data_IF_623452460811
#
_entry.id   IF_623452460811
#
_cell.length_a   1.000
_cell.length_b   1.000
_cell.length_c   1.000
_cell.angle_alpha   90.00
_cell.angle_beta   90.00
_cell.angle_gamma   90.00
#
_symmetry.space_group_name_H-M   'P 1'
#
loop_
_entity.id
_entity.type
_entity.pdbx_description
1 polymer ?
#
# COMPACT_ATOMS: atom_id res chain seq x y z
N UNK A 1 25.18 24.92 6.37
CA UNK A 1 23.97 24.50 6.29
C UNK A 1 24.07 22.58 6.00
N UNK A 2 24.33 21.97 6.30
CA UNK A 2 23.99 20.49 6.42
C UNK A 2 22.31 20.01 5.96
N UNK A 3 21.76 19.92 4.80
CA UNK A 3 21.52 18.82 4.12
C UNK A 3 20.86 17.93 5.31
N UNK A 4 20.18 18.20 6.60
CA UNK A 4 19.82 17.08 7.32
C UNK A 4 18.77 16.03 6.30
N UNK A 5 18.88 14.90 6.21
CA UNK A 5 18.08 14.12 5.58
C UNK A 5 16.77 14.11 6.52
N UNK A 6 16.15 15.09 6.88
CA UNK A 6 14.90 14.98 8.04
C UNK A 6 13.60 13.71 7.13
N UNK A 7 13.43 12.82 6.74
CA UNK A 7 12.56 12.38 6.04
C UNK A 7 11.46 12.87 6.81
N UNK A 8 11.05 12.71 6.01
CA UNK A 8 9.94 13.61 5.91
C UNK A 8 8.48 12.02 6.35
N UNK A 9 8.07 11.47 7.44
CA UNK A 9 7.58 10.46 7.57
C UNK A 9 5.88 10.72 7.66
N UNK A 10 5.71 11.83 7.41
CA UNK A 10 4.30 12.42 7.37
C UNK A 10 3.79 12.44 5.79
N UNK A 11 4.32 12.30 5.35
CA UNK A 11 4.61 12.43 3.46
C UNK A 11 4.39 10.77 2.60
N UNK A 12 5.18 9.67 4.05
CA UNK A 12 5.08 8.30 3.76
C UNK A 12 3.88 8.32 4.16
N UNK A 13 3.25 8.54 5.64
CA UNK A 13 2.20 8.16 6.07
C UNK A 13 1.07 8.20 5.12
N UNK A 14 0.83 9.20 4.48
CA UNK A 14 0.32 9.84 3.76
C UNK A 14 0.24 8.88 2.34
N UNK A 15 1.52 8.93 2.01
CA UNK A 15 1.36 7.94 0.76
C UNK A 15 0.51 6.29 0.93
N UNK A 16 1.06 5.60 2.27
CA UNK A 16 0.48 4.39 2.50
C UNK A 16 -1.38 4.55 3.01
N UNK A 17 -1.81 5.31 3.42
CA UNK A 17 -2.93 5.85 3.51
C UNK A 17 -3.46 6.00 1.92
N UNK A 18 -2.99 6.47 1.00
CA UNK A 18 -3.59 6.83 -0.15
C UNK A 18 -3.35 5.56 -1.25
N UNK A 19 -2.94 4.62 -0.65
CA UNK A 19 -2.47 3.57 -1.96
C UNK A 19 -3.73 2.35 -0.95
N UNK A 20 -4.10 2.34 0.68
CA UNK A 20 -4.94 1.78 1.04
C UNK A 20 -6.62 2.47 0.62
N UNK A 21 -6.47 3.53 0.20
CA UNK A 21 -7.67 4.55 -0.68
C UNK A 21 -8.02 3.78 -1.71
N UNK A 22 -7.21 3.35 -2.48
CA UNK A 22 -7.22 3.31 -4.03
C UNK A 22 -7.22 1.51 -3.76
N UNK A 23 -7.30 0.99 -3.09
CA UNK A 23 -7.27 -0.18 -3.32
C UNK A 23 -8.89 -0.86 -3.00
N UNK A 24 -8.92 0.15 -1.73
CA UNK A 24 -10.51 -0.17 -1.36
C UNK A 24 -11.69 0.69 -2.52
N UNK A 25 -11.11 1.25 -3.25
CA UNK A 25 -11.84 1.91 -3.82
C UNK A 25 -12.00 0.39 -5.55
N UNK A 26 -11.21 0.04 -5.44
CA UNK A 26 -10.97 -1.15 -6.41
C UNK A 26 -11.38 -2.55 -6.26
N UNK A 27 -11.55 -3.16 -5.20
CA UNK A 27 -12.25 -3.98 -4.61
C UNK A 27 -13.68 -4.36 -5.50
N UNK A 28 -14.47 -3.28 -5.85
CA UNK A 28 -15.99 -3.49 -6.14
C UNK A 28 -15.86 -4.24 -7.17
N UNK A 29 -15.09 -3.23 -8.23
CA UNK A 29 -14.73 -3.38 -9.46
C UNK A 29 -14.83 -4.96 -10.04
N UNK A 30 -15.62 -6.44 -9.42
CA UNK A 30 -15.50 -7.35 -9.75
C UNK A 30 -16.75 -7.61 -11.11
N UNK A 31 -16.31 -8.38 -11.97
CA UNK A 31 -17.19 -8.30 -12.69
C UNK A 31 -18.16 -9.56 -13.16
N UNK A 32 -19.32 -8.89 -13.91
CA UNK A 32 -20.76 -9.89 -13.53
C UNK A 32 -20.29 -10.54 -15.21
N UNK A 33 -20.03 -12.11 -15.19
CA UNK A 33 -20.22 -12.93 -16.29
C UNK A 33 -21.03 -12.39 -17.26
N UNK A 34 -21.19 -12.38 -19.05
CA UNK A 34 -22.30 -12.58 -19.64
C UNK A 34 -23.53 -13.74 -19.63
N UNK A 35 -24.18 -13.28 -19.01
CA UNK A 35 -25.17 -14.60 -19.16
C UNK A 35 -26.16 -15.14 -20.36
N UNK A 36 -26.06 -14.26 -21.41
CA UNK A 36 -27.07 -14.05 -22.94
C UNK A 36 -26.17 -13.86 -23.36
N UNK A 37 -24.75 -13.89 -23.92
CA UNK A 37 -24.55 -14.00 -25.32
C UNK A 37 -24.87 -15.10 -25.77
N UNK A 38 -25.32 -15.35 -26.63
CA UNK A 38 -26.11 -15.93 -27.96
C UNK A 38 -25.37 -17.80 -28.30
N UNK A 39 -24.10 -17.75 -27.68
CA UNK A 39 -23.14 -18.42 -28.29
C UNK A 39 -22.46 -18.97 -27.38
N UNK A 40 -21.88 -20.61 -26.61
CA UNK A 40 -21.42 -20.92 -25.69
C UNK A 40 -20.18 -20.64 -25.61
N UNK A 41 -19.36 -20.68 -26.71
CA UNK A 41 -17.88 -19.94 -26.73
C UNK A 41 -17.49 -18.57 -26.28
N UNK A 42 -19.10 -17.63 -26.64
CA UNK A 42 -19.08 -16.47 -25.77
C UNK A 42 -18.87 -16.28 -24.40
N UNK A 43 -20.02 -17.19 -23.73
CA UNK A 43 -19.99 -17.23 -21.84
C UNK A 43 -18.47 -18.29 -21.64
N UNK A 44 -17.80 -19.21 -22.61
CA UNK A 44 -16.66 -19.74 -21.93
C UNK A 44 -15.70 -18.65 -21.81
N UNK A 45 -15.47 -18.20 -22.84
CA UNK A 45 -14.36 -16.86 -22.91
C UNK A 45 -14.51 -15.54 -22.00
N UNK A 46 -16.25 -15.14 -21.63
CA UNK A 46 -16.53 -14.02 -20.36
C UNK A 46 -16.14 -14.43 -18.95
N UNK A 47 -16.14 -16.16 -19.09
CA UNK A 47 -16.08 -16.68 -17.52
C UNK A 47 -14.99 -16.52 -17.14
N UNK A 48 -14.07 -17.30 -18.34
CA UNK A 48 -12.53 -17.15 -18.53
C UNK A 48 -11.98 -15.73 -17.85
N UNK A 49 -12.17 -14.49 -18.81
CA UNK A 49 -11.65 -13.48 -18.29
C UNK A 49 -12.43 -13.16 -17.30
N UNK A 50 -13.73 -12.86 -16.92
CA UNK A 50 -13.81 -12.88 -15.81
C UNK A 50 -12.58 -12.90 -14.06
N UNK A 51 -12.35 -14.44 -14.53
CA UNK A 51 -11.50 -15.01 -13.25
C UNK A 51 -10.59 -14.68 -13.43
N UNK A 52 -9.72 -14.39 -14.58
CA UNK A 52 -8.30 -13.63 -14.82
C UNK A 52 -8.70 -12.31 -14.08
N UNK A 53 -9.56 -11.79 -14.61
CA UNK A 53 -9.31 -10.20 -13.96
C UNK A 53 -9.49 -10.37 -12.49
N UNK A 54 -10.18 -11.13 -11.88
CA UNK A 54 -10.88 -11.22 -10.18
C UNK A 54 -9.41 -11.55 -9.68
N UNK A 55 -8.86 -12.82 -10.54
CA UNK A 55 -7.32 -12.96 -9.71
C UNK A 55 -6.04 -12.00 -9.84
N UNK A 56 -6.43 -11.25 -10.98
CA UNK A 56 -5.20 -9.81 -11.15
C UNK A 56 -5.55 -8.79 -10.31
N UNK A 57 -6.71 -8.58 -10.22
CA UNK A 57 -7.58 -7.41 -8.90
C UNK A 57 -6.74 -7.70 -7.59
N UNK A 58 -6.99 -8.91 -7.13
CA UNK A 58 -6.84 -9.43 -5.98
C UNK A 58 -5.41 -9.32 -5.77
N UNK A 59 -4.65 -10.01 -6.84
CA UNK A 59 -2.98 -10.24 -6.46
C UNK A 59 -2.27 -8.43 -6.82
N UNK A 60 -2.76 -7.46 -7.26
CA UNK A 60 -2.75 -6.13 -7.48
C UNK A 60 -3.23 -5.58 -6.18
N UNK A 61 -3.97 -5.74 -5.92
CA UNK A 61 -4.33 -5.42 -4.13
C UNK A 61 -3.70 -6.10 -3.07
N UNK A 62 -3.26 -7.33 -3.21
CA UNK A 62 -2.47 -7.47 -2.24
C UNK A 62 -1.09 -7.05 -2.35
N UNK A 63 -0.12 -6.72 -3.43
CA UNK A 63 1.17 -6.23 -4.08
C UNK A 63 0.84 -4.83 -3.36
N UNK A 64 0.01 -3.89 -3.20
CA UNK A 64 -0.73 -2.78 -3.10
C UNK A 64 -0.21 -2.49 -1.43
N UNK A 65 -1.03 -3.25 -0.85
CA UNK A 65 -1.36 -3.47 0.55
C UNK A 65 0.41 -3.82 1.03
N UNK A 66 1.05 -4.26 0.46
CA UNK A 66 2.25 -5.16 0.70
C UNK A 66 3.06 -3.51 0.87
N UNK A 67 2.86 -3.24 -0.23
CA UNK A 67 3.79 -1.91 -0.32
C UNK A 67 3.27 -0.77 0.75
N UNK A 68 2.16 -0.51 0.86
CA UNK A 68 1.91 0.39 1.83
C UNK A 68 1.94 0.21 2.88
N UNK A 69 2.60 -1.20 3.64
CA UNK A 69 2.84 -1.91 4.86
C UNK A 69 4.12 -1.06 4.86
N UNK A 70 4.82 -1.83 4.03
CA UNK A 70 6.34 -1.14 4.03
C UNK A 70 6.64 0.61 4.05
N UNK A 71 5.95 0.94 3.64
CA UNK A 71 6.19 2.46 3.83
C UNK A 71 5.80 2.88 5.24
N UNK A 72 4.91 2.62 6.06
CA UNK A 72 4.86 2.98 7.27
C UNK A 72 5.44 2.07 7.88
N UNK A 73 6.07 1.25 7.86
CA UNK A 73 7.51 0.38 8.99
C UNK A 73 8.81 1.41 8.46
N UNK A 74 8.84 1.99 7.18
CA UNK A 74 9.90 2.97 7.11
C UNK A 74 9.61 4.48 7.88
N UNK A 75 8.33 4.55 7.82
CA UNK A 75 8.11 5.72 8.87
C UNK A 75 8.16 5.76 10.25
N UNK A 76 7.99 4.19 10.41
CA UNK A 76 8.11 3.95 11.80
C UNK A 76 9.85 3.40 12.68
N UNK A 77 10.48 3.30 11.45
CA UNK A 77 11.85 3.14 11.65
C UNK A 77 12.53 4.26 11.95
N UNK A 78 12.04 5.57 11.23
CA UNK A 78 12.72 6.49 11.13
C UNK A 78 12.35 7.59 12.31
N UNK A 79 11.19 7.52 12.74
CA UNK A 79 10.65 8.10 13.99
C UNK A 79 11.44 7.47 15.24
N UNK A 80 11.36 5.91 15.46
CA UNK A 80 12.21 5.13 16.23
C UNK A 80 13.39 5.59 16.12
N UNK A 81 13.92 5.78 15.04
CA UNK A 81 15.64 6.68 15.10
C UNK A 81 15.91 8.28 15.78
N UNK A 82 15.05 8.79 15.11
CA UNK A 82 14.71 9.94 15.67
C UNK A 82 14.97 10.07 17.14
N UNK A 83 13.55 9.17 17.69
CA UNK A 83 13.70 9.49 19.41
C UNK A 83 14.66 8.54 19.90
N UNK A 84 15.53 7.92 19.34
CA UNK A 84 16.81 7.52 20.51
C UNK A 84 17.56 8.19 20.05
N UNK A 85 17.90 9.25 18.92
CA UNK A 85 18.94 10.23 18.92
C UNK A 85 18.53 10.92 19.86
N UNK A 86 17.33 11.87 20.04
CA UNK A 86 16.60 12.52 21.32
C UNK A 86 17.60 12.14 22.62
N UNK A 87 17.21 11.03 22.82
CA UNK A 87 17.26 10.36 24.30
C UNK A 87 18.98 10.43 24.56
N UNK A 88 19.32 10.27 23.22
CA UNK A 88 21.01 9.89 23.54
C UNK A 88 21.56 11.35 23.65
N UNK A 89 21.45 12.52 22.62
CA UNK A 89 21.54 13.81 23.26
C UNK A 89 21.22 14.44 24.32
N UNK A 90 19.98 14.11 24.79
CA UNK A 90 19.70 14.30 26.61
C UNK A 90 20.25 13.49 27.49
N UNK A 91 20.98 12.41 27.59
CA UNK A 91 21.74 11.67 28.12
C UNK A 91 22.77 12.47 28.45
N UNK A 92 23.32 13.00 27.05
CA UNK A 92 24.68 13.59 26.99
C UNK A 92 24.50 15.13 27.38
N UNK A 93 23.97 15.62 27.35
CA UNK A 93 23.29 17.02 27.69
C UNK A 93 23.30 17.35 29.83
N UNK A 94 22.23 16.15 29.74
CA UNK A 94 21.82 16.32 31.42
C UNK A 94 22.28 14.87 32.42
N UNK A 95 23.12 14.29 31.51
CA UNK A 95 23.74 13.06 31.88
C UNK A 95 25.45 13.30 33.00
N UNK A 96 25.53 14.71 33.19
CA UNK A 96 26.27 15.42 34.02
C UNK A 96 25.62 15.71 35.64
#
# INVERSE_FOLDING_TARGET
MSQGFDVDTDVLRAMAQKVRRVIRDLAPLDMEAPTRAGHDGVIAAGSDFRSAWSRGLSARATDSHDFADRIDQTARVFDDGDDAAKAELDAMIWGL
#
